data_IF_027339010103
#
_entry.id   IF_027339010103
#
_cell.length_a   1.000
_cell.length_b   1.000
_cell.length_c   1.000
_cell.angle_alpha   90.00
_cell.angle_beta   90.00
_cell.angle_gamma   90.00
#
_symmetry.space_group_name_H-M   'P 1'
#
loop_
_entity.id
_entity.type
_entity.pdbx_description
1 polymer ?
#
# COMPACT_ATOMS: atom_id res chain seq x y z
N UNK A 1 15.44 14.39 20.05
CA UNK A 1 14.57 14.81 19.64
C UNK A 1 13.83 14.24 18.56
N UNK A 2 12.36 14.00 18.95
CA UNK A 2 11.61 13.33 18.19
C UNK A 2 10.62 13.88 18.36
N UNK A 3 10.59 15.32 17.57
CA UNK A 3 9.77 16.20 17.51
C UNK A 3 8.50 15.60 15.98
N UNK A 4 8.82 15.02 15.19
CA UNK A 4 8.32 14.73 14.18
C UNK A 4 7.20 13.01 13.80
N UNK A 5 6.40 13.59 13.81
CA UNK A 5 4.46 13.13 13.28
C UNK A 5 5.03 12.17 12.76
N UNK A 6 4.36 10.61 12.18
CA UNK A 6 4.69 9.85 11.32
C UNK A 6 3.66 10.47 10.13
N UNK A 7 5.05 10.36 8.83
CA UNK A 7 3.97 10.71 7.43
C UNK A 7 2.61 10.20 7.23
N UNK A 8 2.39 9.10 7.08
CA UNK A 8 1.11 8.11 7.00
C UNK A 8 0.29 8.59 8.30
N UNK A 9 0.71 8.06 8.92
CA UNK A 9 -0.37 8.97 10.34
C UNK A 9 -1.25 10.09 9.91
N UNK A 10 -0.41 11.10 9.94
CA UNK A 10 -0.69 12.40 9.62
C UNK A 10 -2.19 12.36 7.97
N UNK A 11 -1.73 11.31 7.53
CA UNK A 11 -2.57 11.24 6.13
C UNK A 11 -3.48 10.28 6.32
N UNK A 12 -3.61 9.85 7.13
CA UNK A 12 -4.42 8.71 7.38
C UNK A 12 -6.32 9.22 7.43
N UNK A 13 -7.24 8.23 6.82
CA UNK A 13 -8.55 9.22 6.45
C UNK A 13 -8.59 10.28 5.29
N UNK A 14 -7.50 10.58 4.87
CA UNK A 14 -7.75 12.10 4.01
C UNK A 14 -7.02 11.39 2.78
N UNK A 15 -5.60 10.73 2.22
CA UNK A 15 -5.03 10.00 1.49
C UNK A 15 -4.78 8.52 1.72
N UNK A 16 -4.61 8.47 2.71
CA UNK A 16 -3.77 7.00 3.14
C UNK A 16 -5.34 6.38 3.55
N UNK A 17 -5.55 4.80 2.84
CA UNK A 17 -6.40 4.00 3.82
C UNK A 17 -5.78 2.95 5.00
N UNK A 18 -6.02 2.55 6.30
CA UNK A 18 -6.04 1.72 7.14
C UNK A 18 -5.84 0.18 6.21
N UNK A 19 -4.61 -0.69 6.78
CA UNK A 19 -3.92 -1.51 6.14
C UNK A 19 -4.98 -2.90 6.92
N UNK A 20 -5.20 -2.39 7.99
CA UNK A 20 -6.66 -3.68 8.08
C UNK A 20 -7.80 -2.77 8.46
N UNK A 21 -8.64 -4.18 7.34
CA UNK A 21 -9.76 -3.59 7.61
C UNK A 21 -11.07 -4.40 8.17
N UNK A 22 -11.57 -3.99 9.22
CA UNK A 22 -12.27 -4.61 10.15
C UNK A 22 -13.34 -4.21 11.10
N UNK A 23 -14.67 -4.23 11.46
CA UNK A 23 -15.20 -3.77 12.37
C UNK A 23 -15.72 -4.76 13.34
N UNK A 24 -14.97 -4.73 15.10
CA UNK A 24 -15.96 -6.11 16.01
C UNK A 24 -15.58 -4.82 17.39
N UNK A 25 -16.33 -4.25 17.92
CA UNK A 25 -16.07 -3.79 19.79
C UNK A 25 -15.43 -4.77 20.62
N UNK A 26 -16.40 -6.05 20.05
CA UNK A 26 -16.61 -7.10 21.23
C UNK A 26 -14.83 -7.79 21.93
N UNK A 27 -14.68 -8.19 20.33
CA UNK A 27 -13.66 -9.09 20.14
C UNK A 27 -12.28 -8.29 19.58
N UNK A 28 -12.12 -6.55 19.70
CA UNK A 28 -11.28 -6.02 19.15
C UNK A 28 -10.00 -6.35 19.64
N UNK A 29 -9.28 -6.43 20.68
CA UNK A 29 -8.75 -6.77 22.13
C UNK A 29 -7.89 -8.35 21.31
N UNK A 30 -8.52 -9.58 20.78
CA UNK A 30 -7.59 -10.46 20.26
C UNK A 30 -7.87 -10.18 19.06
N UNK A 31 -8.72 -9.38 18.16
CA UNK A 31 -8.14 -9.40 16.27
C UNK A 31 -6.82 -8.31 16.28
N UNK A 32 -6.69 -7.58 17.51
CA UNK A 32 -5.56 -6.57 16.94
C UNK A 32 -4.25 -7.70 17.39
N UNK A 33 -4.20 -8.60 18.45
CA UNK A 33 -2.98 -9.48 18.81
C UNK A 33 -3.01 -10.26 17.77
N UNK A 34 -3.85 -11.20 17.14
CA UNK A 34 -3.91 -12.07 16.21
C UNK A 34 -3.72 -11.36 14.67
N UNK A 35 -3.75 -9.87 14.24
CA UNK A 35 -2.94 -9.30 13.17
C UNK A 35 -1.72 -8.96 13.25
N UNK A 36 -1.64 -8.75 14.54
CA UNK A 36 0.41 -8.55 14.94
C UNK A 36 0.72 -9.85 14.92
N UNK A 37 0.48 -10.90 14.81
CA UNK A 37 1.15 -12.31 15.22
C UNK A 37 1.21 -12.84 13.82
N UNK A 38 0.07 -12.11 12.99
CA UNK A 38 0.22 -12.63 11.30
C UNK A 38 1.04 -11.69 10.94
N UNK A 39 1.22 -10.23 10.56
CA UNK A 39 1.59 -9.73 10.52
C UNK A 39 3.19 -10.33 10.29
N UNK A 40 3.71 -10.28 11.87
CA UNK A 40 5.33 -10.86 11.87
C UNK A 40 5.61 -11.88 11.46
N UNK A 41 4.53 -13.36 11.56
CA UNK A 41 4.99 -14.91 11.13
C UNK A 41 4.75 -14.43 9.31
N UNK A 42 4.37 -13.07 8.64
CA UNK A 42 4.38 -13.11 7.24
C UNK A 42 5.68 -12.45 6.95
N UNK A 43 6.33 -11.61 7.40
CA UNK A 43 7.31 -10.79 7.52
C UNK A 43 8.32 -11.81 7.80
N UNK A 44 8.28 -13.03 8.77
CA UNK A 44 9.57 -13.39 8.72
C UNK A 44 10.13 -14.98 7.71
N UNK A 45 8.39 -15.22 7.24
CA UNK A 45 8.42 -16.63 6.37
C UNK A 45 8.93 -16.06 4.82
N UNK A 46 8.47 -14.58 4.75
CA UNK A 46 8.61 -14.46 3.43
C UNK A 46 9.03 -13.09 2.82
N UNK A 47 10.55 -13.33 3.91
CA UNK A 47 11.77 -11.97 3.76
C UNK A 47 12.15 -11.92 2.40
N UNK A 48 12.33 -13.13 1.34
CA UNK A 48 12.98 -13.05 0.08
C UNK A 48 12.31 -12.67 -0.67
N UNK A 49 10.55 -12.28 -0.42
CA UNK A 49 9.43 -12.11 -1.60
C UNK A 49 8.99 -10.38 -1.38
N UNK A 50 10.01 -9.89 -0.76
CA UNK A 50 9.97 -8.19 -0.69
C UNK A 50 8.46 -7.61 -0.60
N UNK A 51 8.15 -7.78 0.58
CA UNK A 51 6.66 -6.91 0.81
C UNK A 51 6.56 -5.85 0.55
N UNK A 52 5.42 -5.07 -0.06
CA UNK A 52 5.63 -3.85 0.21
C UNK A 52 4.12 -3.44 1.76
N UNK A 53 3.23 -3.87 1.46
CA UNK A 53 2.25 -3.93 2.47
C UNK A 53 1.10 -5.69 2.15
N UNK A 54 1.06 -5.60 3.69
CA UNK A 54 0.08 -6.49 4.02
C UNK A 54 -1.58 -6.02 4.45
N UNK A 55 -2.16 -6.15 3.73
CA UNK A 55 -3.49 -6.13 3.84
C UNK A 55 -4.44 -6.62 4.39
N UNK A 56 -4.81 -6.82 5.70
CA UNK A 56 -6.02 -7.63 6.46
C UNK A 56 -7.30 -7.51 6.41
N UNK A 57 -7.83 -8.42 6.22
CA UNK A 57 -9.66 -7.92 5.56
C UNK A 57 -10.24 -9.22 6.28
N UNK A 58 -11.25 -8.86 7.69
CA UNK A 58 -11.96 -9.88 8.43
C UNK A 58 -13.83 -9.61 8.11
N UNK A 59 -14.25 -10.59 7.38
CA UNK A 59 -15.67 -10.35 6.44
C UNK A 59 -16.53 -11.48 7.40
N UNK A 60 -17.17 -11.39 8.82
CA UNK A 60 -17.36 -12.36 9.40
C UNK A 60 -16.40 -13.05 10.31
N UNK A 61 -16.58 -14.08 9.64
CA UNK A 61 -15.84 -16.10 10.21
C UNK A 61 -14.39 -15.73 9.47
N UNK A 62 -14.96 -15.26 7.92
CA UNK A 62 -13.55 -15.36 6.83
C UNK A 62 -12.52 -14.44 7.37
N UNK A 63 -11.42 -15.01 6.95
CA UNK A 63 -10.44 -14.12 7.23
C UNK A 63 -9.53 -14.05 5.53
N UNK A 64 -9.07 -12.57 5.12
CA UNK A 64 -8.75 -12.45 3.73
C UNK A 64 -7.35 -11.96 3.81
N UNK A 65 -6.34 -11.98 3.62
CA UNK A 65 -4.90 -11.40 3.59
C UNK A 65 -4.66 -11.17 1.80
N UNK A 66 -4.43 -10.15 1.91
CA UNK A 66 -4.56 -9.15 0.75
C UNK A 66 -2.44 -9.15 0.98
N UNK A 67 -1.76 -9.77 0.18
CA UNK A 67 -0.18 -9.82 0.15
C UNK A 67 -0.09 -8.54 -0.81
N UNK A 68 0.66 -7.78 -0.99
CA UNK A 68 1.33 -6.40 -2.05
C UNK A 68 3.03 -6.89 -2.27
N UNK A 69 3.61 -7.57 -3.30
CA UNK A 69 4.92 -8.06 -3.41
C UNK A 69 5.74 -7.20 -4.85
N UNK A 70 6.71 -7.14 -4.97
CA UNK A 70 7.65 -6.85 -6.00
C UNK A 70 7.92 -8.19 -6.77
N UNK A 71 7.44 -9.45 -6.29
CA UNK A 71 8.14 -10.74 -6.96
C UNK A 71 7.02 -11.78 -6.38
N UNK A 72 5.89 -11.69 -6.76
CA UNK A 72 4.72 -12.47 -6.70
C UNK A 72 4.94 -14.18 -7.02
N UNK A 73 6.01 -14.51 -7.67
CA UNK A 73 6.29 -15.47 -8.04
C UNK A 73 6.67 -16.19 -7.46
N UNK A 74 7.74 -16.09 -6.27
CA UNK A 74 8.15 -16.42 -5.20
C UNK A 74 7.17 -16.86 -3.74
N UNK A 75 5.98 -15.85 -4.14
CA UNK A 75 4.87 -16.11 -2.86
C UNK A 75 3.97 -17.64 -3.10
N UNK A 76 4.22 -17.68 -5.13
CA UNK A 76 2.73 -18.29 -4.99
C UNK A 76 4.01 -19.61 -5.09
N UNK A 77 5.08 -19.91 -5.29
CA UNK A 77 6.14 -20.99 -5.46
C UNK A 77 5.67 -22.18 -6.95
N UNK A 78 6.49 -23.53 -6.41
CA UNK A 78 6.25 -24.01 -7.87
C UNK A 78 4.84 -24.65 -7.59
N UNK A 79 4.03 -24.46 -8.83
CA UNK A 79 2.19 -24.92 -8.84
C UNK A 79 1.57 -24.87 -7.61
N UNK A 80 1.99 -23.46 -6.97
CA UNK A 80 0.60 -22.72 -5.46
C UNK A 80 1.09 -23.59 -4.75
N UNK A 81 2.34 -24.16 -4.43
CA UNK A 81 2.67 -24.75 -2.90
C UNK A 81 2.49 -23.45 -1.53
N UNK A 82 3.19 -23.00 -2.24
CA UNK A 82 3.78 -21.71 -1.38
C UNK A 82 2.46 -21.05 -0.90
N UNK A 83 1.40 -20.76 -1.71
CA UNK A 83 -0.10 -20.09 -1.32
C UNK A 83 -0.92 -21.29 -0.53
N UNK A 84 -0.27 -22.29 -0.65
CA UNK A 84 -1.53 -23.56 0.46
C UNK A 84 -0.57 -23.09 1.68
N UNK A 85 0.67 -23.57 1.77
CA UNK A 85 1.10 -24.06 2.81
C UNK A 85 1.42 -22.50 4.03
N UNK A 86 1.42 -21.25 3.21
CA UNK A 86 1.18 -19.98 3.86
C UNK A 86 -0.21 -19.93 4.68
N UNK A 87 -1.45 -20.69 3.87
CA UNK A 87 -2.59 -20.80 4.48
C UNK A 87 -2.86 -21.32 5.18
N UNK A 88 -2.68 -22.68 5.26
CA UNK A 88 -2.58 -23.55 6.32
C UNK A 88 -1.99 -23.51 7.67
N UNK A 89 -0.96 -22.49 7.41
CA UNK A 89 -0.48 -22.10 8.87
C UNK A 89 -0.54 -20.99 9.36
N UNK A 90 -1.54 -20.24 8.62
CA UNK A 90 -2.02 -19.08 9.18
C UNK A 90 -3.62 -19.62 9.51
N UNK A 91 -4.51 -20.62 9.36
CA UNK A 91 -5.58 -21.12 9.54
C UNK A 91 -5.09 -21.85 10.59
N UNK A 92 -3.93 -22.52 11.31
CA UNK A 92 -3.46 -23.40 12.34
C UNK A 92 -3.16 -22.35 13.31
N UNK A 93 -2.87 -20.59 12.73
CA UNK A 93 -2.83 -20.06 13.97
C UNK A 93 -3.76 -19.46 14.27
N UNK A 94 -4.94 -19.23 13.32
CA UNK A 94 -6.27 -18.70 14.00
C UNK A 94 -7.43 -19.15 14.17
N UNK A 95 -7.29 -20.75 13.86
CA UNK A 95 -8.91 -21.28 13.56
C UNK A 95 -9.45 -20.95 12.36
N UNK A 96 -9.29 -20.12 11.59
CA UNK A 96 -10.68 -19.51 10.82
C UNK A 96 -10.10 -19.42 9.60
N UNK A 97 -11.35 -19.69 8.62
CA UNK A 97 -10.62 -20.21 7.43
C UNK A 97 -10.20 -18.88 6.50
N UNK A 98 -8.67 -19.03 6.17
CA UNK A 98 -8.19 -18.14 5.27
C UNK A 98 -8.50 -17.84 3.83
N UNK A 99 -8.14 -16.60 3.33
CA UNK A 99 -8.00 -16.79 1.91
C UNK A 99 -6.66 -15.80 1.73
N UNK A 100 -5.62 -16.24 1.07
CA UNK A 100 -4.31 -15.25 0.58
C UNK A 100 -5.03 -15.01 -0.78
N UNK A 101 -4.60 -13.84 -0.67
CA UNK A 101 -4.50 -13.06 -2.21
C UNK A 101 -3.19 -12.42 -2.77
N UNK A 102 -2.55 -12.72 -3.61
CA UNK A 102 -1.08 -12.07 -3.89
C UNK A 102 -1.23 -10.89 -5.19
N UNK A 103 -0.94 -9.62 -4.57
CA UNK A 103 -1.38 -8.23 -5.97
C UNK A 103 0.46 -8.25 -6.12
N UNK A 104 0.48 -7.76 -7.33
CA UNK A 104 1.83 -7.15 -7.69
C UNK A 104 1.82 -6.20 -7.93
N UNK A 105 2.77 -5.15 -7.09
CA UNK A 105 3.37 -4.05 -7.17
C UNK A 105 4.08 -3.61 -8.90
N UNK A 106 3.54 -2.97 -9.58
CA UNK A 106 3.53 -2.30 -10.60
C UNK A 106 4.90 -1.75 -10.90
N UNK A 107 5.16 -0.95 -9.53
CA UNK A 107 6.62 0.08 -10.01
C UNK A 107 7.02 -0.19 -8.31
N UNK A 108 8.03 -1.28 -8.13
CA UNK A 108 8.11 -1.50 -6.82
C UNK A 108 9.02 -0.12 -6.65
N UNK A 109 10.49 0.30 -7.29
CA UNK A 109 10.90 1.91 -6.82
C UNK A 109 9.96 3.01 -6.39
N UNK A 110 8.83 2.71 -6.64
CA UNK A 110 8.14 4.32 -5.97
C UNK A 110 7.44 3.61 -4.41
N UNK A 111 7.41 2.39 -4.41
CA UNK A 111 7.02 2.06 -2.75
C UNK A 111 8.64 2.47 -1.71
N UNK A 112 7.97 3.15 -0.83
CA UNK A 112 8.88 3.96 0.52
C UNK A 112 9.54 2.00 1.08
N UNK A 113 8.78 1.51 1.61
CA UNK A 113 9.10 -0.12 1.97
C UNK A 113 10.41 -0.88 0.80
N UNK A 114 9.78 -1.30 0.18
CA UNK A 114 10.46 -1.99 -0.69
C UNK A 114 11.80 -1.24 -1.33
N UNK A 115 12.17 -0.35 -1.33
CA UNK A 115 13.05 0.84 -1.55
C UNK A 115 13.87 0.89 -0.54
N UNK A 116 13.70 0.64 1.11
CA UNK A 116 14.16 1.11 2.13
C UNK A 116 15.09 -0.18 2.39
N UNK A 117 14.13 -1.80 1.98
CA UNK A 117 14.53 -3.24 2.07
C UNK A 117 15.73 -3.19 0.93
N UNK A 118 15.47 -2.79 0.22
CA UNK A 118 16.40 -3.02 -1.28
C UNK A 118 18.25 -2.26 -0.72
N UNK A 119 17.89 -0.71 0.43
CA UNK A 119 18.96 -0.23 0.56
C UNK A 119 19.88 -1.10 2.16
N UNK A 120 18.94 -1.58 2.67
CA UNK A 120 19.40 -2.10 3.98
C UNK A 120 20.03 -4.06 3.32
N UNK A 121 19.71 -4.32 2.22
CA UNK A 121 20.50 -5.65 1.46
C UNK A 121 21.74 -5.20 1.05
N UNK A 122 21.85 -4.34 0.53
CA UNK A 122 22.75 -3.41 0.41
C UNK A 122 23.90 -3.26 1.35
N UNK A 123 23.23 -2.50 2.17
CA UNK A 123 24.13 -2.34 3.42
C UNK A 123 24.84 -3.53 4.41
N UNK A 124 23.69 -4.57 4.36
CA UNK A 124 23.90 -6.20 4.99
C UNK A 124 25.46 -6.54 3.90
N UNK A 125 24.91 -6.20 2.87
CA UNK A 125 26.22 -6.70 1.60
C UNK A 125 27.79 -5.61 1.99
N UNK A 126 27.63 -5.14 2.87
CA UNK A 126 28.84 -4.16 3.21
C UNK A 126 29.60 -2.79 1.62
N UNK A 127 28.26 -2.90 1.04
CA UNK A 127 28.44 -1.73 0.20
C UNK A 127 28.12 -0.67 0.65
N UNK A 128 29.42 0.18 0.48
CA UNK A 128 29.02 1.86 1.01
C UNK A 128 27.81 2.49 0.91
N UNK A 129 27.03 2.71 1.85
CA UNK A 129 26.02 3.84 2.56
C UNK A 129 25.54 4.39 1.23
N UNK A 130 26.90 5.44 1.43
CA UNK A 130 26.97 6.83 -0.15
C UNK A 130 26.15 6.31 -1.31
N UNK A 131 27.30 5.06 -1.69
CA UNK A 131 26.84 4.58 -3.01
C UNK A 131 25.33 4.13 -3.18
N UNK A 132 24.66 2.68 -1.98
CA UNK A 132 23.02 2.60 -2.03
C UNK A 132 22.44 3.70 -1.88
N UNK A 133 22.96 5.02 -1.19
CA UNK A 133 21.87 5.67 -1.01
C UNK A 133 21.70 6.21 -2.72
N UNK A 134 22.96 7.01 -2.97
CA UNK A 134 22.54 7.56 -4.42
C UNK A 134 22.11 6.85 -5.60
N UNK A 135 22.31 5.39 -5.66
CA UNK A 135 21.60 4.65 -6.51
C UNK A 135 20.21 4.29 -6.23
N UNK A 136 20.32 4.17 -5.11
CA UNK A 136 18.24 3.69 -4.67
C UNK A 136 17.99 5.15 -5.34
N UNK A 137 18.62 6.87 -5.03
CA UNK A 137 17.78 8.15 -5.28
C UNK A 137 17.70 8.12 -6.88
N UNK A 138 18.71 7.57 -7.45
CA UNK A 138 18.48 8.08 -9.30
C UNK A 138 17.39 6.80 -9.76
N UNK A 139 17.26 5.88 -9.08
CA UNK A 139 16.18 5.03 -9.49
C UNK A 139 14.74 5.15 -8.94
N UNK A 140 14.64 5.73 -8.39
CA UNK A 140 13.39 6.18 -8.06
C UNK A 140 12.70 7.77 -8.69
N UNK A 141 14.02 8.72 -8.70
CA UNK A 141 13.41 9.65 -9.23
C UNK A 141 13.62 9.29 -10.98
N UNK A 142 13.96 8.52 -11.54
CA UNK A 142 14.31 7.59 -12.52
C UNK A 142 12.42 6.70 -13.14
N UNK A 143 12.22 6.47 -11.94
CA UNK A 143 10.71 5.83 -11.87
C UNK A 143 9.86 6.92 -11.55
N UNK A 144 10.18 8.44 -11.65
CA UNK A 144 8.76 9.51 -11.61
C UNK A 144 8.18 9.84 -10.23
N UNK A 145 9.34 9.04 -9.80
CA UNK A 145 8.99 10.63 -8.30
C UNK A 145 9.41 11.75 -8.45
N UNK A 146 8.39 12.46 -7.35
CA UNK A 146 8.90 14.17 -7.43
C UNK A 146 9.65 14.43 -6.35
N UNK A 147 9.87 13.73 -5.37
CA UNK A 147 11.05 13.84 -4.56
C UNK A 147 11.56 12.56 -3.61
N UNK A 148 12.28 12.18 -3.19
CA UNK A 148 13.16 11.60 -2.59
C UNK A 148 14.14 11.52 -1.09
N UNK A 149 13.80 11.24 -0.13
CA UNK A 149 14.85 11.57 1.23
C UNK A 149 15.02 10.33 1.18
N UNK A 150 16.24 9.88 1.63
CA UNK A 150 16.53 8.90 2.75
C UNK A 150 17.36 9.47 4.06
N UNK A 151 17.05 8.39 4.78
CA UNK A 151 18.13 8.72 5.81
C UNK A 151 18.69 7.54 6.92
N UNK A 152 19.58 7.64 6.83
CA UNK A 152 20.38 6.15 7.65
C UNK A 152 20.94 7.08 8.45
N UNK A 153 20.80 5.79 9.74
CA UNK A 153 21.29 6.47 11.10
C UNK A 153 21.69 5.14 11.94
N UNK A 154 23.02 5.32 12.41
CA UNK A 154 23.72 3.80 13.01
C UNK A 154 25.30 4.13 12.72
N UNK A 155 26.16 2.76 12.89
CA UNK A 155 27.30 3.08 12.87
C UNK A 155 27.97 2.86 11.32
N UNK A 156 28.02 3.84 10.69
CA UNK A 156 27.84 3.90 9.22
C UNK A 156 29.23 3.86 8.77
N UNK A 157 29.29 3.08 8.01
CA UNK A 157 31.14 2.80 7.59
C UNK A 157 31.90 1.54 8.50
N UNK A 158 31.34 1.42 9.70
CA UNK A 158 32.15 1.04 11.07
C UNK A 158 32.87 1.77 11.66
N UNK A 159 32.37 2.81 11.52
CA UNK A 159 32.58 3.93 12.71
C UNK A 159 32.16 3.27 14.12
N UNK A 160 32.78 3.82 15.10
CA UNK A 160 32.24 3.83 16.30
C UNK A 160 31.62 4.44 16.66
N UNK A 161 31.76 5.44 16.59
CA UNK A 161 30.45 6.42 17.11
C UNK A 161 29.28 6.66 16.01
N UNK A 162 27.94 6.64 16.36
CA UNK A 162 26.54 6.29 15.53
C UNK A 162 26.38 7.63 15.02
N UNK A 163 26.03 7.88 13.43
CA UNK A 163 25.82 8.61 12.71
C UNK A 163 24.69 8.78 11.90
N UNK A 164 23.75 9.89 11.58
CA UNK A 164 23.16 10.01 10.49
C UNK A 164 23.42 11.07 9.42
N UNK A 165 23.10 10.29 8.35
CA UNK A 165 23.53 11.28 6.97
C UNK A 165 22.23 10.81 6.13
N UNK A 166 21.64 12.00 5.41
CA UNK A 166 20.60 12.05 4.67
C UNK A 166 20.80 12.38 3.46
N UNK A 167 20.42 12.26 2.71
CA UNK A 167 20.46 12.87 1.50
C UNK A 167 18.99 12.89 0.61
N UNK A 168 18.75 14.17 -0.11
CA UNK A 168 17.23 14.41 -0.66
C UNK A 168 17.44 14.83 -1.81
N UNK A 169 16.38 14.55 -2.99
CA UNK A 169 16.43 14.92 -4.31
C UNK A 169 14.88 15.43 -4.60
N UNK A 170 14.74 16.08 -5.27
CA UNK A 170 13.99 16.56 -5.55
C UNK A 170 12.81 17.66 -4.34
N UNK A 171 11.54 18.02 -4.33
CA UNK A 171 10.41 18.34 -3.93
C UNK A 171 10.03 17.43 -2.84
N UNK A 172 9.88 17.34 -1.08
CA UNK A 172 9.00 16.64 -0.47
C UNK A 172 8.04 17.69 0.79
N UNK A 173 7.15 18.03 0.40
CA UNK A 173 6.26 18.94 1.68
C UNK A 173 5.83 18.17 2.53
N UNK A 174 6.51 17.68 3.87
CA UNK A 174 5.74 17.04 4.43
C UNK A 174 4.88 17.60 5.51
N UNK A 175 5.13 18.51 5.77
CA UNK A 175 3.86 19.92 6.49
C UNK A 175 2.13 19.37 5.09
N UNK A 176 2.87 19.51 4.57
CA UNK A 176 1.38 19.77 3.41
C UNK A 176 0.63 18.21 3.61
N UNK A 177 -0.64 18.02 4.08
CA UNK A 177 -1.64 17.00 3.79
C UNK A 177 -1.92 16.36 2.34
N UNK A 178 -2.33 17.18 1.32
CA UNK A 178 -2.63 16.61 0.03
C UNK A 178 -1.64 15.96 -0.39
N UNK A 179 -0.13 16.16 -0.13
CA UNK A 179 0.80 15.43 -0.58
C UNK A 179 1.01 13.96 -0.19
N UNK A 180 0.89 13.31 -1.16
CA UNK A 180 0.98 11.74 -1.41
C UNK A 180 2.45 11.16 -0.82
N UNK A 181 3.06 11.08 0.24
CA UNK A 181 3.95 11.03 0.89
C UNK A 181 3.81 9.44 1.42
N UNK A 182 4.54 8.45 0.83
CA UNK A 182 4.88 6.83 1.37
C UNK A 182 6.21 7.10 2.49
N UNK A 183 6.27 6.54 3.18
CA UNK A 183 6.86 6.41 4.43
C UNK A 183 7.66 4.76 4.52
N UNK A 184 8.91 4.24 4.44
CA UNK A 184 9.63 2.70 4.83
C UNK A 184 10.33 3.31 5.77
N UNK A 185 10.37 1.82 6.83
CA UNK A 185 11.30 1.56 7.53
C UNK A 185 11.76 0.47 8.01
N UNK A 186 13.21 0.23 7.71
CA UNK A 186 13.85 -1.34 8.18
C UNK A 186 14.90 -1.05 8.72
N UNK A 187 15.68 -1.91 9.05
CA UNK A 187 16.57 -1.82 10.39
C UNK A 187 17.24 -2.80 9.01
N UNK A 188 18.90 -2.78 9.14
CA UNK A 188 19.69 -3.74 8.50
C UNK A 188 20.22 -4.04 9.32
N UNK A 189 20.90 -5.54 9.50
CA UNK A 189 21.73 -6.56 10.30
C UNK A 189 23.17 -6.40 9.66
N UNK A 190 23.90 -5.42 10.32
CA UNK A 190 25.41 -5.75 10.39
C UNK A 190 26.08 -6.25 11.09
N UNK A 191 27.22 -6.66 10.71
CA UNK A 191 28.38 -7.10 11.87
C UNK A 191 28.20 -6.45 12.86
N UNK A 192 28.64 -5.22 12.60
CA UNK A 192 28.96 -4.13 13.63
C UNK A 192 27.73 -3.62 14.75
N UNK A 193 26.53 -3.64 13.76
CA UNK A 193 25.45 -3.54 14.84
C UNK A 193 24.01 -3.05 13.83
N UNK A 194 23.24 -2.38 14.36
CA UNK A 194 21.70 -2.15 13.59
C UNK A 194 21.83 -0.96 12.85
N UNK A 195 21.85 -0.78 11.59
CA UNK A 195 21.94 0.28 11.19
C UNK A 195 20.39 1.07 10.42
N UNK A 196 19.67 1.59 10.58
CA UNK A 196 18.16 2.28 10.40
C UNK A 196 18.19 2.56 9.16
N UNK A 197 17.33 2.72 8.58
CA UNK A 197 17.14 3.09 7.31
C UNK A 197 16.13 3.73 6.97
N UNK A 198 15.72 4.88 7.14
CA UNK A 198 14.21 5.60 7.02
C UNK A 198 14.20 6.18 5.38
N UNK A 199 13.20 5.65 5.05
CA UNK A 199 12.68 6.26 3.49
C UNK A 199 11.73 7.52 3.43
N UNK A 200 11.67 8.27 2.34
CA UNK A 200 10.33 9.49 2.09
C UNK A 200 10.27 9.40 0.61
N UNK A 201 9.22 8.64 -0.12
CA UNK A 201 8.79 9.39 -1.16
C UNK A 201 7.75 10.09 -1.38
N UNK A 202 7.83 10.99 -2.58
CA UNK A 202 6.71 12.21 -2.52
C UNK A 202 6.55 11.77 -3.89
N UNK A 203 5.25 10.97 -4.31
CA UNK A 203 4.94 10.74 -5.60
C UNK A 203 3.80 11.57 -6.26
N UNK A 204 2.95 12.12 -5.71
CA UNK A 204 2.47 13.77 -6.35
C UNK A 204 1.29 14.41 -5.70
N UNK A 205 1.45 15.17 -5.87
CA UNK A 205 0.01 15.92 -5.13
C UNK A 205 -1.08 15.39 -5.46
N UNK A 206 -2.26 15.08 -4.24
CA UNK A 206 -3.72 14.54 -5.24
C UNK A 206 -4.74 15.90 -4.54
N UNK A 207 -5.07 16.69 -5.58
CA UNK A 207 -5.86 17.66 -5.52
C UNK A 207 -7.17 16.48 -5.33
N UNK A 208 -8.51 17.10 -4.77
CA UNK A 208 -9.44 16.74 -4.87
C UNK A 208 -9.96 16.48 -6.44
N UNK A 209 -9.99 15.55 -6.85
CA UNK A 209 -10.88 15.34 -8.34
C UNK A 209 -12.09 16.11 -8.16
N UNK A 210 -11.70 17.23 -9.49
CA UNK A 210 -13.21 18.20 -9.42
C UNK A 210 -13.99 16.94 -10.12
N UNK A 211 -15.20 17.03 -9.11
CA UNK A 211 -16.21 16.23 -10.20
C UNK A 211 -16.28 15.58 -11.56
N UNK A 212 -16.06 16.99 -12.70
CA UNK A 212 -15.76 16.50 -14.25
C UNK A 212 -14.57 15.74 -14.17
N UNK A 213 -13.61 15.28 -13.28
CA UNK A 213 -12.53 14.46 -13.68
C UNK A 213 -12.81 13.12 -12.79
N UNK A 214 -13.94 12.90 -11.65
CA UNK A 214 -14.63 12.01 -11.60
C UNK A 214 -15.35 11.24 -12.35
N UNK A 215 -16.10 11.87 -12.84
CA UNK A 215 -16.96 11.34 -14.30
C UNK A 215 -16.27 11.29 -15.64
N UNK A 216 -15.25 11.81 -15.86
CA UNK A 216 -14.04 11.52 -17.32
C UNK A 216 -13.10 10.00 -16.87
N UNK A 217 -13.31 9.31 -15.30
CA UNK A 217 -12.84 8.30 -14.97
C UNK A 217 -13.67 6.90 -14.91
N UNK A 218 -14.63 7.86 -14.58
CA UNK A 218 -15.79 6.63 -14.80
C UNK A 218 -15.96 6.11 -16.06
N UNK A 219 -16.14 7.56 -17.03
CA UNK A 219 -16.48 7.11 -18.20
C UNK A 219 -15.43 6.47 -19.25
N UNK A 220 -13.64 6.53 -18.66
CA UNK A 220 -13.06 5.82 -18.94
C UNK A 220 -13.15 3.92 -18.39
N UNK A 221 -13.21 4.10 -17.78
CA UNK A 221 -13.57 2.26 -17.03
C UNK A 221 -15.13 1.90 -17.43
N UNK A 222 -15.75 2.48 -17.98
CA UNK A 222 -16.75 2.59 -18.79
C UNK A 222 -16.48 1.86 -20.06
N UNK A 223 -15.23 2.50 -20.78
CA UNK A 223 -14.82 2.35 -22.19
C UNK A 223 -14.58 0.76 -22.26
N UNK A 224 -13.52 0.60 -21.28
CA UNK A 224 -12.25 -0.50 -20.81
C UNK A 224 -13.44 -1.86 -20.94
N UNK A 225 -14.78 -1.12 -20.46
CA UNK A 225 -15.29 -3.04 -20.10
C UNK A 225 -16.70 -2.88 -21.32
N UNK A 226 -16.20 -3.22 -22.68
CA UNK A 226 -17.18 -3.73 -23.31
C UNK A 226 -16.42 -4.59 -24.73
N UNK A 227 -15.67 -5.29 -25.15
CA UNK A 227 -15.65 -6.30 -26.46
C UNK A 227 -16.47 -7.56 -26.31
N UNK A 228 -17.87 -7.27 -26.68
CA UNK A 228 -18.91 -8.45 -26.37
C UNK A 228 -19.50 -8.43 -25.28
N UNK A 229 -20.81 -8.21 -25.80
CA UNK A 229 -22.08 -8.92 -24.71
C UNK A 229 -23.29 -7.54 -25.70
N UNK A 230 -23.68 -8.28 -27.12
CA UNK A 230 -24.83 -7.88 -27.57
C UNK A 230 -26.14 -7.76 -26.38
N UNK A 231 -26.51 -6.81 -26.20
CA UNK A 231 -28.04 -7.04 -25.32
C UNK A 231 -29.01 -6.17 -26.18
N UNK A 232 -30.00 -7.42 -26.39
CA UNK A 232 -31.28 -7.03 -27.19
C UNK A 232 -32.18 -6.14 -26.30
N UNK A 233 -33.32 -5.72 -27.20
CA UNK A 233 -34.79 -5.06 -26.14
C UNK A 233 -34.33 -4.23 -25.67
N UNK A 234 -35.03 -2.70 -25.78
CA UNK A 234 -35.80 -1.80 -24.87
C UNK A 234 -36.85 -2.34 -24.06
N UNK A 235 -36.98 -1.62 -22.70
CA UNK A 235 -38.28 -0.92 -22.58
C UNK A 235 -38.56 0.33 -22.26
N UNK A 236 -39.15 1.30 -23.10
CA UNK A 236 -40.44 1.93 -22.64
C UNK A 236 -40.45 3.27 -21.79
N UNK A 237 -40.37 4.43 -22.42
CA UNK A 237 -40.69 5.48 -21.91
C UNK A 237 -41.81 6.06 -20.67
N UNK A 238 -41.84 6.44 -19.73
CA UNK A 238 -42.92 7.17 -19.51
C UNK A 238 -44.34 7.79 -19.42
N UNK A 239 -45.14 7.32 -20.16
CA UNK A 239 -46.26 8.28 -20.49
C UNK A 239 -46.95 9.48 -19.53
N UNK A 240 -46.65 10.76 -19.82
CA UNK A 240 -46.91 11.69 -19.27
C UNK A 240 -48.79 12.00 -18.68
N UNK A 241 -48.88 11.96 -17.57
CA UNK A 241 -49.92 12.32 -16.94
C UNK A 241 -51.24 12.88 -18.03
N UNK A 242 -52.50 12.88 -17.97
CA UNK A 242 -53.42 14.03 -18.58
C UNK A 242 -53.89 14.77 -17.20
N UNK A 243 -54.45 16.01 -17.72
CA UNK A 243 -54.65 17.02 -17.21
C UNK A 243 -56.37 16.79 -16.59
N UNK A 244 -57.45 16.50 -15.79
CA UNK A 244 -58.68 16.84 -15.44
C UNK A 244 -59.51 17.63 -16.01
N UNK A 245 -60.57 17.60 -16.94
CA UNK A 245 -61.34 18.20 -17.49
C UNK A 245 -62.34 18.76 -16.26
N UNK A 246 -62.48 20.04 -16.27
CA UNK A 246 -63.24 21.04 -15.52
C UNK A 246 -64.72 20.82 -16.20
N UNK A 247 -65.81 20.25 -15.33
CA UNK A 247 -67.47 20.25 -15.29
C UNK A 247 -67.77 21.66 -15.43
N UNK A 248 -68.12 22.18 -16.52
CA UNK A 248 -69.48 23.24 -16.26
C UNK A 248 -70.42 22.71 -16.92
N UNK A 249 -71.36 22.94 -15.92
CA UNK A 249 -73.38 22.57 -16.38
C UNK A 249 -73.51 23.77 -16.75
N UNK A 250 -75.35 23.47 -17.32
CA UNK A 250 -76.42 24.13 -17.95
C UNK A 250 -75.90 25.02 -19.08
N UNK A 251 -77.68 24.67 -19.11
CA UNK A 251 -78.99 25.23 -20.27
C UNK A 251 -78.37 25.08 -21.73
#
# INVERSE_FOLDING_TARGET
MGQKVHPKCIRLGYIKDWDSKWFNLREMPDFIEEDYRIRRYIKGKLANAALAKIGIERAGKYLRINLFTARPGIVIGKGGQGIENVRSEIESLTGRKTFVNVMEVKRPELDAQLLAEGIAMQLEKQVSYRRAMKRAIEKTMAAGAQGVKIMVSGRLGGAEIARREWLREGRIPLQTFRADIDYGFIEAFTTMGLIGVKTWIFKKELFKKTDKELMAEVRLLQKDEIPGIQKSEAPVEPAKPAAPAENTTTK
#
